data_IF_609299427745
#
_entry.id   IF_609299427745
#
_cell.length_a   1.000
_cell.length_b   1.000
_cell.length_c   1.000
_cell.angle_alpha   90.00
_cell.angle_beta   90.00
_cell.angle_gamma   90.00
#
_symmetry.space_group_name_H-M   'P 1'
#
loop_
_entity.id
_entity.type
_entity.pdbx_description
1 polymer ?
#
# COMPACT_ATOMS: atom_id res chain seq x y z
N UNK A 1 -5.50 13.71 2.30
CA UNK A 1 -4.07 13.18 1.37
C UNK A 1 -4.79 12.26 0.36
N UNK A 2 -4.35 12.46 -1.03
CA UNK A 2 -4.99 11.64 -2.00
C UNK A 2 -3.85 10.57 -2.43
N UNK A 3 -3.67 9.36 -3.10
CA UNK A 3 -3.13 8.29 -3.46
C UNK A 3 -1.20 8.75 -3.97
N UNK A 4 -1.82 10.00 -4.64
CA UNK A 4 -0.41 10.27 -5.18
C UNK A 4 -0.25 10.86 -4.05
N UNK A 5 -0.35 11.83 -3.36
CA UNK A 5 0.40 12.83 -2.39
C UNK A 5 0.90 11.09 -0.93
N UNK A 6 0.10 10.71 -1.09
CA UNK A 6 0.50 9.35 0.00
C UNK A 6 1.84 8.58 -0.72
N UNK A 7 2.06 8.25 -1.80
CA UNK A 7 2.82 7.40 -2.72
C UNK A 7 4.19 8.52 -2.55
N UNK A 8 4.07 9.83 -2.92
CA UNK A 8 4.97 11.13 -2.71
C UNK A 8 5.90 11.00 -1.14
N UNK A 9 4.81 11.01 -0.19
CA UNK A 9 5.29 10.70 1.32
C UNK A 9 5.60 9.80 1.76
N UNK A 10 5.50 7.91 1.64
CA UNK A 10 6.19 7.48 1.50
C UNK A 10 7.21 7.00 1.00
N UNK A 11 7.62 7.72 -0.40
CA UNK A 11 8.46 7.61 -1.28
C UNK A 11 9.87 8.58 -0.27
N UNK A 12 9.47 9.66 -0.17
CA UNK A 12 10.35 10.76 0.46
C UNK A 12 11.00 9.76 1.69
N UNK A 13 10.54 8.99 2.37
CA UNK A 13 10.52 8.59 3.81
C UNK A 13 11.34 7.15 3.33
N UNK A 14 11.83 6.55 2.17
CA UNK A 14 12.40 5.74 1.48
C UNK A 14 11.64 4.33 1.57
N UNK A 15 10.26 4.21 1.73
CA UNK A 15 9.13 3.13 1.82
C UNK A 15 9.05 3.02 -0.09
N UNK A 16 9.10 2.23 -0.48
CA UNK A 16 9.15 1.35 -2.03
C UNK A 16 7.67 1.07 -2.06
N UNK A 17 6.70 1.63 -2.85
CA UNK A 17 5.32 1.12 -2.95
C UNK A 17 4.97 1.13 -4.62
N UNK A 18 4.37 -0.25 -4.41
CA UNK A 18 3.82 -0.84 -5.22
C UNK A 18 2.23 -0.67 -5.35
N UNK A 19 1.33 0.05 -6.08
CA UNK A 19 0.07 0.12 -6.22
C UNK A 19 -0.52 -0.35 -7.18
N UNK A 20 -1.05 -1.34 -7.69
CA UNK A 20 -1.29 -2.05 -9.20
C UNK A 20 -2.64 -2.54 -9.02
N UNK A 21 -3.35 -2.64 -10.15
CA UNK A 21 -4.46 -3.39 -10.79
C UNK A 21 -4.04 -4.55 -11.28
N UNK A 22 -4.33 -5.84 -11.44
CA UNK A 22 -4.06 -6.90 -12.61
C UNK A 22 -5.12 -7.41 -13.42
N UNK A 23 -5.25 -6.67 -14.58
CA UNK A 23 -6.65 -6.95 -15.67
C UNK A 23 -6.95 -8.38 -16.17
N UNK A 24 -6.02 -9.53 -16.21
CA UNK A 24 -6.64 -10.56 -16.02
C UNK A 24 -7.46 -10.95 -15.01
N UNK A 25 -6.79 -10.89 -13.57
CA UNK A 25 -7.28 -11.16 -12.28
C UNK A 25 -8.91 -10.44 -12.45
N UNK A 26 -8.67 -9.07 -13.22
CA UNK A 26 -10.45 -7.77 -13.07
C UNK A 26 -11.38 -9.24 -14.29
N UNK A 27 -10.57 -9.29 -15.40
CA UNK A 27 -11.97 -10.17 -15.94
C UNK A 27 -12.29 -11.75 -15.81
N UNK A 28 -11.04 -12.37 -14.98
CA UNK A 28 -11.42 -13.28 -13.72
C UNK A 28 -12.62 -13.18 -12.62
N UNK A 29 -12.36 -11.81 -12.39
CA UNK A 29 -13.39 -11.52 -10.90
C UNK A 29 -12.79 -11.88 -9.79
N UNK A 30 -11.57 -12.06 -9.55
CA UNK A 30 -10.41 -12.65 -8.72
C UNK A 30 -10.02 -11.28 -8.13
N UNK A 31 -9.59 -11.40 -6.95
CA UNK A 31 -9.00 -9.95 -5.81
C UNK A 31 -7.90 -9.58 -7.14
N UNK A 32 -7.85 -8.38 -7.93
CA UNK A 32 -7.49 -7.56 -8.61
C UNK A 32 -6.16 -6.74 -8.48
N UNK A 33 -6.22 -6.25 -7.32
CA UNK A 33 -5.82 -4.79 -6.41
C UNK A 33 -5.23 -5.35 -5.68
N UNK A 34 -4.31 -4.66 -5.59
CA UNK A 34 -2.45 -5.26 -4.77
C UNK A 34 -1.81 -3.97 -4.48
N UNK A 35 -1.47 -3.81 -3.11
CA UNK A 35 -0.64 -2.98 -2.82
C UNK A 35 0.77 -3.51 -2.13
N UNK A 36 2.00 -3.23 -2.40
CA UNK A 36 2.74 -4.03 -2.32
C UNK A 36 3.91 -2.52 -1.03
N UNK A 37 4.47 -2.84 0.20
CA UNK A 37 5.13 -1.91 0.83
C UNK A 37 6.76 -2.14 1.73
N UNK A 38 7.72 -1.92 1.36
CA UNK A 38 8.97 -2.26 2.44
C UNK A 38 9.73 -1.13 1.69
N UNK A 39 10.70 -1.21 2.74
CA UNK A 39 12.08 -0.26 3.03
C UNK A 39 11.52 0.77 4.28
N UNK A 40 12.12 1.66 4.24
CA UNK A 40 12.32 2.94 5.22
C UNK A 40 12.41 2.55 6.70
N UNK A 41 11.13 3.23 6.62
CA UNK A 41 10.48 3.18 8.68
C UNK A 41 10.40 1.88 8.94
N UNK A 42 10.11 1.32 7.76
CA UNK A 42 8.93 -0.08 8.20
C UNK A 42 10.28 -1.43 8.52
N UNK A 43 11.10 -0.83 8.30
CA UNK A 43 12.22 -1.92 9.42
C UNK A 43 13.59 -2.70 8.33
N UNK A 44 13.61 -3.69 8.71
CA UNK A 44 14.45 -4.87 7.48
C UNK A 44 13.60 -5.64 7.04
N UNK A 45 12.56 -6.43 8.55
CA UNK A 45 12.08 -7.30 7.54
C UNK A 45 10.38 -6.81 6.78
N UNK A 46 10.19 -5.57 6.19
CA UNK A 46 9.21 -4.51 6.12
C UNK A 46 8.09 -5.11 4.94
N UNK A 47 8.45 -6.16 4.27
CA UNK A 47 7.86 -6.31 2.90
C UNK A 47 6.44 -6.63 3.77
N UNK A 48 5.33 -6.01 3.24
CA UNK A 48 4.16 -5.64 3.46
C UNK A 48 3.08 -6.23 1.87
N UNK A 49 2.32 -6.88 1.87
CA UNK A 49 1.04 -6.98 0.53
C UNK A 49 0.05 -7.70 1.10
N UNK A 50 -0.83 -6.73 0.55
CA UNK A 50 -2.40 -6.93 0.87
C UNK A 50 -2.76 -7.69 -1.10
N UNK A 51 -3.50 -8.21 -1.37
CA UNK A 51 -4.39 -8.77 -2.74
C UNK A 51 -5.97 -8.78 -1.87
N UNK A 52 -6.41 -7.54 -2.41
CA UNK A 52 -7.81 -7.17 -2.29
C UNK A 52 -9.16 -7.12 -3.80
N UNK A 53 -10.07 -7.03 -3.07
CA UNK A 53 -10.79 -6.54 -4.59
C UNK A 53 -11.12 -5.44 -4.43
N UNK A 54 -10.47 -4.20 -3.88
CA UNK A 54 -11.00 -2.61 -4.43
C UNK A 54 -9.86 -2.28 -4.04
N UNK A 55 -9.55 -0.83 -4.49
CA UNK A 55 -8.78 0.02 -4.49
C UNK A 55 -8.46 0.53 -2.33
N UNK A 56 -10.11 1.35 -2.47
CA UNK A 56 -9.94 1.41 -1.27
C UNK A 56 -9.72 0.51 -0.22
N UNK A 57 -9.89 -1.18 -0.38
CA UNK A 57 -9.77 -2.36 0.43
C UNK A 57 -8.12 -2.15 0.74
N UNK A 58 -7.02 -1.85 -0.49
CA UNK A 58 -6.03 -2.20 -0.46
C UNK A 58 -5.44 -0.53 0.01
N UNK A 59 -5.80 0.25 0.28
CA UNK A 59 -5.32 1.99 0.73
C UNK A 59 -5.85 1.48 2.41
N UNK A 60 -7.10 1.17 2.90
CA UNK A 60 -7.20 0.98 4.21
C UNK A 60 -6.48 0.02 4.94
N UNK A 61 -5.63 -1.51 4.23
CA UNK A 61 -5.00 -2.00 4.83
C UNK A 61 -3.54 -1.35 4.94
N UNK A 62 -2.85 -0.95 3.84
CA UNK A 62 -1.83 0.54 3.99
C UNK A 62 -2.01 0.95 4.84
N UNK A 63 -2.94 1.73 5.24
CA UNK A 63 -2.77 2.82 6.44
C UNK A 63 -3.44 2.16 7.50
N UNK A 64 -3.78 0.76 7.69
CA UNK A 64 -3.63 0.24 9.11
C UNK A 64 -2.00 -0.20 9.14
N UNK A 65 -1.38 -0.54 8.15
CA UNK A 65 -0.27 -1.62 8.40
C UNK A 65 0.82 -0.03 8.56
N UNK A 66 0.85 1.13 8.31
CA UNK A 66 1.37 2.11 8.45
C UNK A 66 1.36 2.58 10.19
N UNK A 67 -0.16 2.60 10.27
CA UNK A 67 -0.28 2.83 11.69
C UNK A 67 -0.05 2.03 12.44
N UNK A 68 0.12 0.60 12.58
CA UNK A 68 0.74 -0.25 13.10
C UNK A 68 2.19 -0.40 13.60
N UNK A 69 2.65 0.39 12.78
CA UNK A 69 4.16 0.94 12.56
C UNK A 69 4.50 2.04 13.61
N UNK A 70 3.52 2.42 13.82
CA UNK A 70 3.69 4.03 14.49
C UNK A 70 3.87 5.26 13.32
N UNK A 71 3.37 5.49 12.25
CA UNK A 71 3.42 5.92 10.91
C UNK A 71 1.96 6.80 10.71
N UNK A 72 1.88 8.03 10.80
CA UNK A 72 0.57 8.87 10.63
C UNK A 72 1.21 9.34 9.36
N UNK A 73 0.02 9.17 7.87
CA UNK A 73 0.45 10.15 6.93
C UNK A 73 -0.16 11.79 7.53
N UNK A 74 -1.27 11.45 8.13
CA UNK A 74 -2.54 12.46 8.58
C UNK A 74 -1.64 12.95 9.47
N UNK A 75 -0.60 12.76 10.65
CA UNK A 75 -0.16 13.40 11.66
C UNK A 75 0.73 14.50 11.59
#
# INVERSE_FOLDING_TARGET
MDMLELMEWLAERGVTTVFKVDGDRMVERRSAWMVIVSGGPLGEDSFFRADLATADACLDSLLAHLESKGLSPFA
#
